data_IF_797281782862
#
_entry.id   IF_797281782862
#
_cell.length_a   1.000
_cell.length_b   1.000
_cell.length_c   1.000
_cell.angle_alpha   90.00
_cell.angle_beta   90.00
_cell.angle_gamma   90.00
#
_symmetry.space_group_name_H-M   'P 1'
#
loop_
_entity.id
_entity.type
_entity.pdbx_description
1 polymer ?
#
# COMPACT_ATOMS: atom_id res chain seq x y z
N UNK A 1 -11.31 -3.09 0.16
CA UNK A 1 -11.80 -4.77 1.07
C UNK A 1 -10.72 -4.06 2.22
N UNK A 2 -10.48 -5.47 3.38
CA UNK A 2 -9.19 -5.58 4.32
C UNK A 2 -8.72 -6.31 3.72
N UNK A 3 -7.14 -6.06 3.47
CA UNK A 3 -6.11 -6.71 3.13
C UNK A 3 -5.32 -7.41 4.60
N UNK A 4 -5.01 -6.63 5.58
CA UNK A 4 -4.26 -7.34 6.28
C UNK A 4 -5.78 -7.04 7.95
N UNK A 5 -5.91 -8.39 8.03
CA UNK A 5 -6.85 -9.14 9.26
C UNK A 5 -6.16 -8.31 10.53
N UNK A 6 -5.16 -9.14 10.92
CA UNK A 6 -4.11 -8.99 12.01
C UNK A 6 -4.14 -7.46 12.27
N UNK A 7 -4.22 -6.77 11.39
CA UNK A 7 -3.59 -4.79 11.47
C UNK A 7 -5.09 -4.01 11.56
N UNK A 8 -6.36 -4.81 10.87
CA UNK A 8 -7.27 -4.00 10.51
C UNK A 8 -7.14 -2.98 9.40
N UNK A 9 -6.01 -3.21 8.38
CA UNK A 9 -5.52 -2.28 7.58
C UNK A 9 -7.00 -2.52 6.22
N UNK A 10 -7.33 -1.70 5.75
CA UNK A 10 -8.28 -1.67 4.50
C UNK A 10 -7.40 -1.08 3.45
N UNK A 11 -7.45 -1.74 2.18
CA UNK A 11 -6.78 -1.26 1.01
C UNK A 11 -6.66 -0.01 0.50
N UNK A 12 -7.78 0.91 1.21
CA UNK A 12 -7.96 2.22 0.74
C UNK A 12 -6.75 2.97 1.68
N UNK A 13 -6.46 2.73 2.78
CA UNK A 13 -5.68 3.39 3.76
C UNK A 13 -3.98 2.69 2.88
N UNK A 14 -4.33 1.51 2.89
CA UNK A 14 -2.60 1.10 2.18
C UNK A 14 -2.45 1.65 1.20
N UNK A 15 -3.55 1.86 0.01
CA UNK A 15 -3.06 2.73 -0.90
C UNK A 15 -2.56 4.18 -0.72
N UNK A 16 -3.46 4.69 0.27
CA UNK A 16 -3.30 6.19 0.67
C UNK A 16 -1.86 6.34 1.48
N UNK A 17 -1.25 4.86 2.07
CA UNK A 17 0.00 5.38 2.34
C UNK A 17 1.30 5.00 1.49
N UNK A 18 0.75 3.80 0.57
CA UNK A 18 1.46 3.72 -0.60
C UNK A 18 1.58 5.17 -1.54
N UNK A 19 1.14 5.70 -1.94
CA UNK A 19 1.44 7.42 -2.64
C UNK A 19 2.43 8.15 -1.68
N UNK A 20 2.44 8.20 -0.49
CA UNK A 20 2.96 8.97 0.44
C UNK A 20 4.53 8.53 1.08
N UNK A 21 4.50 7.17 0.75
CA UNK A 21 6.02 6.63 1.42
C UNK A 21 6.10 5.03 0.12
N UNK A 22 7.48 5.31 -0.37
CA UNK A 22 7.58 4.10 -0.96
C UNK A 22 8.37 2.79 -0.66
N UNK A 23 8.48 1.99 -1.00
CA UNK A 23 8.95 0.31 -0.46
C UNK A 23 8.09 -0.82 -0.31
N UNK A 24 8.46 -1.84 -0.13
CA UNK A 24 7.75 -2.89 0.13
C UNK A 24 6.41 -2.63 1.55
N UNK A 25 5.51 -4.10 1.34
CA UNK A 25 4.49 -4.03 2.68
C UNK A 25 4.60 -3.72 3.69
N UNK A 26 6.47 -4.23 4.23
CA UNK A 26 6.33 -4.00 5.33
C UNK A 26 6.74 -2.61 5.85
N UNK A 27 7.66 -1.73 4.50
CA UNK A 27 7.84 -0.44 5.23
C UNK A 27 6.90 0.54 4.89
N UNK A 28 6.04 0.24 4.42
CA UNK A 28 4.58 0.86 4.35
C UNK A 28 3.44 0.68 5.53
N UNK A 29 3.62 -0.56 5.85
CA UNK A 29 3.24 -1.01 7.57
C UNK A 29 3.87 -0.30 8.33
N UNK A 30 5.17 -0.47 8.58
CA UNK A 30 5.96 0.24 9.18
C UNK A 30 5.35 2.02 9.24
N UNK A 31 5.77 2.39 8.22
CA UNK A 31 5.16 3.77 7.97
C UNK A 31 3.73 4.12 8.78
N UNK A 32 2.61 3.01 8.80
CA UNK A 32 1.22 3.57 9.05
C UNK A 32 1.59 2.89 10.79
N UNK A 33 2.65 2.74 11.52
CA UNK A 33 3.19 1.96 13.18
C UNK A 33 2.65 0.75 13.38
N UNK A 34 2.42 0.31 11.76
CA UNK A 34 2.13 -1.36 12.28
C UNK A 34 3.31 -2.25 11.69
N UNK A 35 3.28 -3.69 12.32
CA UNK A 35 3.91 -4.62 12.15
C UNK A 35 2.87 -6.08 11.64
N UNK A 36 3.49 -6.55 10.62
CA UNK A 36 3.09 -7.83 9.92
C UNK A 36 3.04 -9.04 10.97
N UNK A 37 1.88 -9.53 11.37
CA UNK A 37 2.23 -10.75 12.26
C UNK A 37 2.06 -11.91 11.64
N UNK A 38 1.08 -12.24 10.83
CA UNK A 38 0.56 -13.84 10.44
C UNK A 38 1.59 -13.34 8.44
N UNK A 39 1.62 -12.38 8.32
CA UNK A 39 2.68 -12.03 6.89
C UNK A 39 1.65 -13.26 5.89
N UNK A 40 0.29 -13.50 5.97
CA UNK A 40 -0.26 -13.52 4.65
C UNK A 40 -1.20 -12.93 3.79
N UNK A 41 -1.18 -11.39 4.28
CA UNK A 41 -1.09 -10.42 3.35
C UNK A 41 -0.37 -9.61 2.70
N UNK A 42 1.22 -10.19 2.76
CA UNK A 42 1.94 -9.68 2.36
C UNK A 42 2.07 -9.33 0.42
N UNK A 43 2.15 -10.63 -0.12
CA UNK A 43 2.02 -10.51 -1.30
C UNK A 43 1.31 -9.94 -1.84
N UNK A 44 -0.23 -9.59 -1.43
CA UNK A 44 -1.40 -9.00 -1.94
C UNK A 44 -0.99 -7.49 -2.04
N UNK A 45 -0.44 -7.32 -0.31
CA UNK A 45 -0.32 -5.80 -0.24
C UNK A 45 0.81 -5.24 -1.08
N UNK A 46 1.83 -5.89 -2.13
CA UNK A 46 2.90 -5.22 -2.51
C UNK A 46 2.22 -5.00 -3.78
N UNK A 47 1.37 -6.02 -4.42
CA UNK A 47 0.76 -6.04 -5.47
C UNK A 47 0.11 -5.05 -5.80
N UNK A 48 -0.93 -4.61 -4.83
CA UNK A 48 -1.65 -3.39 -4.31
C UNK A 48 -0.69 -2.10 -4.66
N UNK A 49 0.11 -1.96 -4.20
CA UNK A 49 1.19 -1.22 -4.07
C UNK A 49 1.69 -0.99 -4.97
N UNK A 50 2.23 -1.84 -6.05
CA UNK A 50 2.96 -1.67 -7.36
C UNK A 50 1.70 -1.19 -8.37
N UNK A 51 0.42 -1.76 -8.06
CA UNK A 51 -0.33 -1.26 -8.93
C UNK A 51 -0.94 0.28 -8.62
N UNK A 52 -0.58 0.93 -7.49
CA UNK A 52 -0.83 1.96 -7.29
C UNK A 52 0.27 2.91 -7.45
N UNK A 53 1.44 2.54 -7.21
CA UNK A 53 2.69 3.48 -7.57
C UNK A 53 2.46 3.11 -9.29
N UNK A 54 2.43 2.32 -10.27
CA UNK A 54 2.39 2.26 -11.62
C UNK A 54 1.50 3.31 -12.27
N UNK A 55 0.12 3.42 -11.47
CA UNK A 55 -1.39 4.35 -11.57
C UNK A 55 -0.63 5.37 -11.42
N UNK A 56 -0.33 5.79 -10.71
CA UNK A 56 -0.01 7.24 -9.99
C UNK A 56 1.38 7.70 -11.27
N UNK A 57 1.90 7.30 -12.29
CA UNK A 57 2.68 7.32 -13.40
C UNK A 57 1.92 8.33 -14.36
N UNK A 58 0.54 7.79 -14.29
CA UNK A 58 -0.52 8.07 -15.15
C UNK A 58 -1.39 9.63 -14.77
N UNK A 59 -1.11 10.03 -14.17
CA UNK A 59 -1.70 11.29 -13.12
C UNK A 59 -1.21 12.36 -13.66
N UNK A 60 -0.27 13.23 -14.13
CA UNK A 60 0.24 14.22 -14.51
C UNK A 60 0.58 14.64 -16.12
N UNK A 61 -0.07 14.11 -17.52
CA UNK A 61 0.13 14.51 -18.52
C UNK A 61 -0.80 15.45 -19.04
N UNK A 62 -1.90 15.94 -18.31
CA UNK A 62 -3.06 16.51 -18.64
C UNK A 62 -3.32 18.18 -17.37
N UNK A 63 -1.79 18.87 -17.75
CA UNK A 63 -1.84 20.28 -17.62
C UNK A 63 -0.84 20.99 -17.95
N UNK A 64 -0.48 21.31 -19.43
CA UNK A 64 -0.11 22.38 -19.77
C UNK A 64 -0.74 22.55 -20.88
#
# INVERSE_FOLDING_TARGET
>A
MYVCICNAIRETELRCAARRCRGSAEAIYGSLGRTPQCRQCLDEADDIIADEHSSAGMGIAAAA
#
